data_IF_674747259040
#
_entry.id   IF_674747259040
#
_cell.length_a   1.000
_cell.length_b   1.000
_cell.length_c   1.000
_cell.angle_alpha   90.00
_cell.angle_beta   90.00
_cell.angle_gamma   90.00
#
_symmetry.space_group_name_H-M   'P 1'
#
loop_
_entity.id
_entity.type
_entity.pdbx_description
1 polymer ?
#
# COMPACT_ATOMS: atom_id res chain seq x y z
N UNK A 1 -3.91 -8.20 13.46
CA UNK A 1 -4.64 -9.88 13.67
C UNK A 1 -4.67 -10.88 14.40
N UNK A 2 -5.20 -11.07 15.09
CA UNK A 2 -4.67 -12.60 16.05
C UNK A 2 -4.51 -13.78 15.21
N UNK A 3 -3.60 -14.61 15.62
CA UNK A 3 -2.97 -15.59 15.27
C UNK A 3 -4.12 -16.90 14.97
N UNK A 4 -4.91 -16.79 16.24
CA UNK A 4 -5.58 -17.65 16.68
C UNK A 4 -7.29 -16.81 17.21
N UNK A 5 -8.29 -17.90 16.66
CA UNK A 5 -9.38 -17.64 17.19
C UNK A 5 -9.62 -17.12 18.99
N UNK A 6 -10.14 -16.44 19.28
CA UNK A 6 -10.45 -17.04 21.05
C UNK A 6 -11.71 -16.55 21.40
N UNK A 7 -12.33 -17.51 21.42
CA UNK A 7 -13.89 -17.52 21.88
C UNK A 7 -14.07 -17.34 23.25
N UNK A 8 -13.58 -17.46 23.95
CA UNK A 8 -13.23 -17.82 25.42
C UNK A 8 -12.81 -16.18 25.46
N UNK A 9 -12.54 -15.53 25.22
CA UNK A 9 -11.53 -14.20 26.03
C UNK A 9 -12.12 -13.17 24.98
N UNK A 10 -12.36 -13.18 24.03
CA UNK A 10 -13.07 -11.88 22.57
C UNK A 10 -13.84 -11.77 22.83
N UNK A 11 -14.70 -10.84 23.34
CA UNK A 11 -15.97 -10.08 22.90
C UNK A 11 -17.28 -10.98 23.97
N UNK A 12 -16.68 -11.52 25.12
CA UNK A 12 -17.57 -12.10 26.43
C UNK A 12 -17.75 -11.43 27.39
N UNK A 13 -18.46 -11.82 27.77
CA UNK A 13 -19.12 -11.54 29.40
C UNK A 13 -18.28 -12.22 30.34
N UNK A 14 -18.42 -11.72 31.59
CA UNK A 14 -16.99 -12.45 32.44
C UNK A 14 -18.40 -13.30 33.31
N UNK A 15 -18.16 -14.69 32.57
CA UNK A 15 -18.76 -15.91 33.67
C UNK A 15 -17.99 -17.31 33.74
N UNK A 16 -18.18 -18.24 34.39
CA UNK A 16 -17.82 -19.56 34.33
C UNK A 16 -18.84 -20.50 34.11
N UNK A 17 -18.43 -21.05 33.00
CA UNK A 17 -19.27 -22.22 32.29
C UNK A 17 -18.84 -23.53 32.10
N UNK A 18 -18.78 -24.73 32.18
CA UNK A 18 -18.90 -26.45 32.52
C UNK A 18 -16.78 -26.40 32.61
N UNK A 19 -16.62 -25.47 33.71
CA UNK A 19 -15.36 -25.59 34.39
C UNK A 19 -14.50 -24.78 33.30
N UNK A 20 -15.00 -23.72 32.21
CA UNK A 20 -13.94 -22.53 31.81
C UNK A 20 -14.76 -21.26 31.91
N UNK A 21 -13.76 -20.73 32.20
CA UNK A 21 -13.54 -18.95 32.49
C UNK A 21 -13.97 -18.33 30.86
N UNK A 22 -14.40 -17.47 31.53
CA UNK A 22 -15.20 -16.47 29.70
C UNK A 22 -14.86 -15.18 30.37
N UNK A 23 -14.53 -14.24 29.28
CA UNK A 23 -14.42 -12.67 29.58
C UNK A 23 -13.67 -11.74 29.14
N UNK A 24 -13.94 -11.09 28.54
CA UNK A 24 -13.43 -10.31 28.03
C UNK A 24 -12.22 -9.00 28.72
N UNK A 25 -11.42 -9.11 29.39
CA UNK A 25 -11.01 -8.88 30.60
C UNK A 25 -9.21 -8.81 30.22
N UNK A 26 -8.91 -7.47 31.31
CA UNK A 26 -7.64 -7.71 31.37
C UNK A 26 -6.20 -8.05 31.61
N UNK A 27 -6.39 -9.11 32.63
CA UNK A 27 -5.70 -9.91 32.94
C UNK A 27 -5.27 -11.18 31.64
N UNK A 28 -5.91 -11.35 30.07
CA UNK A 28 -6.03 -12.02 29.22
C UNK A 28 -5.08 -11.09 28.64
N UNK A 29 -5.17 -10.26 28.38
CA UNK A 29 -4.14 -9.33 27.35
C UNK A 29 -2.61 -9.83 27.69
N UNK A 30 -2.27 -10.13 26.16
CA UNK A 30 -0.94 -10.23 25.69
C UNK A 30 -0.22 -8.57 25.76
N UNK A 31 0.58 -8.02 26.52
CA UNK A 31 0.69 -6.88 26.54
C UNK A 31 1.96 -6.69 25.82
N UNK A 32 2.99 -7.55 25.69
CA UNK A 32 4.13 -7.59 24.67
C UNK A 32 3.60 -7.74 23.15
N UNK A 33 2.67 -8.53 22.36
CA UNK A 33 2.18 -8.74 21.37
C UNK A 33 1.63 -7.02 21.00
N UNK A 34 0.74 -6.59 22.07
CA UNK A 34 0.08 -5.55 21.73
C UNK A 34 0.87 -4.41 21.69
N UNK A 35 2.11 -4.33 22.26
CA UNK A 35 2.86 -3.22 21.97
C UNK A 35 3.63 -3.31 20.82
N UNK A 36 3.97 -4.68 20.61
CA UNK A 36 4.47 -4.78 18.88
C UNK A 36 3.79 -4.36 18.14
N UNK A 37 2.48 -5.00 18.17
CA UNK A 37 0.77 -4.54 17.08
C UNK A 37 1.10 -3.26 16.92
N UNK A 38 1.09 -2.53 17.94
CA UNK A 38 0.61 -0.99 17.96
C UNK A 38 1.75 -0.61 17.62
N UNK A 39 3.25 -0.94 17.56
CA UNK A 39 4.45 -0.49 17.04
C UNK A 39 4.33 0.10 15.57
N UNK A 40 3.96 -1.38 15.45
CA UNK A 40 3.57 -1.60 13.68
C UNK A 40 2.97 -0.88 13.29
N UNK A 41 1.24 -0.77 13.45
CA UNK A 41 0.46 0.50 13.04
C UNK A 41 1.23 1.73 12.94
N UNK A 42 1.83 2.46 14.14
CA UNK A 42 2.20 3.41 14.83
C UNK A 42 3.80 3.48 13.50
N UNK A 43 4.39 3.14 12.79
CA UNK A 43 5.51 3.19 12.13
C UNK A 43 5.12 3.10 10.60
N UNK A 44 3.43 2.99 10.54
CA UNK A 44 2.88 2.45 9.49
C UNK A 44 1.92 4.06 9.13
N UNK A 45 1.52 4.42 10.41
CA UNK A 45 0.34 5.46 10.00
C UNK A 45 1.96 6.82 9.60
N UNK A 46 2.78 6.69 10.57
CA UNK A 46 4.33 8.23 10.47
C UNK A 46 4.67 8.19 9.13
N UNK A 47 4.96 6.80 8.52
CA UNK A 47 5.97 6.61 7.14
C UNK A 47 4.56 7.10 6.09
N UNK A 48 3.08 7.28 6.03
CA UNK A 48 2.29 7.58 5.46
C UNK A 48 2.07 9.08 5.43
N UNK A 49 2.09 9.43 6.58
CA UNK A 49 2.12 11.27 7.45
C UNK A 49 3.34 12.08 6.61
N UNK A 50 4.36 11.24 6.43
CA UNK A 50 5.64 11.68 6.04
C UNK A 50 5.78 11.37 4.52
N UNK A 51 5.03 10.69 3.93
CA UNK A 51 4.88 10.90 2.53
C UNK A 51 4.00 11.59 1.61
N UNK A 52 5.10 12.13 0.44
CA UNK A 52 4.36 13.06 -0.42
C UNK A 52 2.78 12.91 -1.11
N UNK A 53 2.26 13.85 -1.29
CA UNK A 53 0.94 13.76 -1.81
C UNK A 53 0.88 12.75 -3.51
N UNK A 54 0.22 11.77 -3.40
CA UNK A 54 0.00 10.73 -4.44
C UNK A 54 -0.09 11.51 -5.82
N UNK A 55 0.68 11.14 -6.79
CA UNK A 55 0.23 11.40 -8.39
C UNK A 55 -1.13 11.60 -8.56
N UNK A 56 -1.86 12.48 -9.38
CA UNK A 56 -3.44 12.64 -10.01
C UNK A 56 -2.95 12.20 -11.57
N UNK A 57 -4.44 12.14 -11.55
CA UNK A 57 -4.50 11.32 -13.26
C UNK A 57 -3.56 10.39 -14.03
N UNK A 58 -3.22 9.61 -13.14
CA UNK A 58 -2.71 8.30 -13.79
C UNK A 58 -3.60 8.03 -14.73
N UNK A 59 -2.78 7.96 -15.66
CA UNK A 59 -3.31 7.58 -17.28
C UNK A 59 -2.32 6.34 -17.53
N UNK A 60 -2.47 5.15 -18.12
CA UNK A 60 -2.00 4.52 -19.46
C UNK A 60 -1.99 4.35 -20.57
N UNK A 61 -0.91 4.01 -21.69
CA UNK A 61 -1.04 3.71 -22.93
C UNK A 61 0.03 2.91 -23.42
N UNK A 62 0.02 1.97 -24.62
CA UNK A 62 0.88 1.49 -25.30
C UNK A 62 -0.28 0.26 -25.32
N UNK A 63 -2.02 0.38 -26.12
CA UNK A 63 -2.50 -0.36 -26.07
C UNK A 63 -1.98 -0.85 -27.60
N UNK A 64 -1.66 -2.36 -27.81
CA UNK A 64 -0.94 -2.90 -29.41
C UNK A 64 0.95 -2.32 -29.29
N UNK A 65 1.38 -2.25 -28.43
CA UNK A 65 2.48 -1.76 -28.52
C UNK A 65 3.54 -2.42 -27.51
N UNK A 66 5.06 -2.53 -27.47
CA UNK A 66 5.39 -3.64 -26.89
C UNK A 66 5.63 -2.82 -25.71
N UNK A 67 5.50 -1.80 -25.27
CA UNK A 67 6.00 -0.69 -24.20
C UNK A 67 4.69 -0.51 -23.47
N UNK A 68 4.46 -0.24 -22.02
CA UNK A 68 3.69 0.25 -21.21
C UNK A 68 3.98 1.83 -21.07
N UNK A 69 3.39 3.11 -21.63
CA UNK A 69 3.01 4.40 -21.19
C UNK A 69 2.37 4.38 -20.29
N UNK A 70 3.05 5.33 -19.12
CA UNK A 70 2.57 5.84 -18.09
C UNK A 70 2.62 7.11 -18.22
N UNK A 71 1.74 8.12 -17.99
CA UNK A 71 1.79 9.43 -17.38
C UNK A 71 0.76 9.89 -16.06
N UNK A 72 0.95 10.46 -15.79
CA UNK A 72 0.77 11.76 -13.95
C UNK A 72 0.63 13.23 -14.07
N UNK A 73 0.14 13.82 -12.93
CA UNK A 73 0.07 15.17 -12.76
C UNK A 73 0.59 15.22 -11.09
N UNK A 74 1.66 15.82 -11.23
CA UNK A 74 2.65 15.98 -10.14
C UNK A 74 1.08 17.09 -9.09
N UNK A 75 0.52 16.99 -8.17
CA UNK A 75 -0.23 17.97 -7.08
C UNK A 75 0.81 19.24 -6.94
N UNK A 76 -0.07 20.48 -6.97
CA UNK A 76 0.36 21.14 -6.52
C UNK A 76 1.22 21.73 -5.63
N UNK A 77 1.25 21.37 -4.42
CA UNK A 77 1.66 21.39 -3.21
C UNK A 77 2.42 20.35 -2.86
N UNK A 78 2.66 19.55 -3.67
CA UNK A 78 3.97 18.78 -3.23
C UNK A 78 5.20 18.69 -3.14
N UNK A 79 5.57 17.92 -2.51
CA UNK A 79 7.17 18.33 -1.81
C UNK A 79 7.81 16.61 -2.40
N UNK A 80 7.10 16.02 -3.57
CA UNK A 80 8.02 14.91 -3.92
C UNK A 80 9.22 15.22 -4.35
N UNK A 81 10.37 14.89 -4.85
CA UNK A 81 11.74 14.61 -5.24
C UNK A 81 11.68 13.83 -6.61
N UNK A 82 10.50 13.18 -6.81
CA UNK A 82 10.11 12.26 -7.86
C UNK A 82 9.63 11.21 -7.54
N UNK A 83 9.10 10.24 -8.61
CA UNK A 83 8.01 9.23 -8.89
C UNK A 83 8.61 7.71 -9.52
N UNK A 84 8.19 6.75 -8.54
CA UNK A 84 8.20 5.46 -8.77
C UNK A 84 7.06 4.63 -9.49
N UNK A 85 7.58 4.55 -10.34
CA UNK A 85 6.59 3.19 -11.03
C UNK A 85 7.20 1.70 -11.13
N UNK A 86 5.44 1.01 -10.20
CA UNK A 86 5.08 -0.23 -9.99
C UNK A 86 4.67 -0.65 -11.00
N UNK A 87 4.73 -1.95 -11.05
CA UNK A 87 3.68 -3.01 -11.65
C UNK A 87 4.09 -4.76 -11.27
N UNK A 88 3.11 -5.16 -11.64
CA UNK A 88 3.25 -6.29 -10.89
C UNK A 88 2.20 -7.78 -11.64
N UNK A 89 2.31 -8.56 -12.06
CA UNK A 89 1.28 -9.75 -13.06
C UNK A 89 -0.23 -9.71 -12.54
N UNK A 90 -0.95 -9.78 -13.14
CA UNK A 90 -2.48 -9.45 -12.68
C UNK A 90 -2.69 -10.96 -11.20
N UNK A 91 -2.17 -11.72 -11.41
CA UNK A 91 -2.16 -12.80 -10.57
C UNK A 91 -1.91 -12.79 -9.56
N UNK A 92 -0.91 -11.96 -9.03
CA UNK A 92 0.09 -11.41 -7.95
C UNK A 92 -0.72 -10.41 -7.20
N UNK A 93 -0.91 -10.61 -5.87
CA UNK A 93 -1.63 -9.97 -5.01
C UNK A 93 -0.44 -8.70 -4.25
N UNK A 94 0.75 -8.74 -4.34
CA UNK A 94 1.58 -7.46 -4.13
C UNK A 94 2.37 -6.83 -5.27
N UNK A 95 2.89 -5.88 -5.24
CA UNK A 95 3.54 -5.33 -6.37
C UNK A 95 5.27 -5.69 -6.28
N UNK A 96 5.47 -6.78 -7.19
CA UNK A 96 6.88 -7.58 -7.93
C UNK A 96 8.06 -6.56 -8.29
N UNK A 97 7.67 -5.54 -9.11
CA UNK A 97 8.57 -4.84 -9.52
C UNK A 97 8.44 -2.81 -9.49
N UNK A 98 9.73 -2.58 -9.29
CA UNK A 98 9.49 -1.17 -9.12
C UNK A 98 10.47 -0.56 -9.61
N UNK A 99 10.46 0.77 -10.59
CA UNK A 99 11.43 1.71 -11.02
C UNK A 99 11.69 3.19 -10.59
N UNK A 100 12.36 3.39 -9.87
CA UNK A 100 12.49 5.66 -9.46
C UNK A 100 12.62 5.71 -10.77
N UNK A 101 12.10 6.65 -11.07
CA UNK A 101 12.25 7.41 -12.34
C UNK A 101 12.54 8.96 -12.99
N UNK A 102 12.33 9.75 -11.57
CA UNK A 102 13.28 10.70 -11.02
C UNK A 102 11.84 11.98 -10.65
N UNK A 103 12.02 12.70 -10.71
CA UNK A 103 10.78 14.22 -10.99
C UNK A 103 10.68 14.61 -12.52
N UNK A 104 9.59 13.21 -12.82
CA UNK A 104 9.01 13.52 -14.28
C UNK A 104 7.76 13.04 -14.45
N UNK A 105 6.82 13.62 -15.51
CA UNK A 105 5.28 13.64 -15.30
C UNK A 105 4.28 12.32 -16.23
N UNK A 106 6.00 11.42 -16.68
CA UNK A 106 5.32 10.30 -17.78
C UNK A 106 6.30 9.46 -18.12
N UNK A 107 6.53 8.57 -18.03
CA UNK A 107 7.83 7.28 -18.37
C UNK A 107 6.76 6.08 -18.89
N UNK A 108 8.05 5.57 -20.07
CA UNK A 108 7.77 4.17 -20.60
C UNK A 108 8.70 3.26 -20.08
N UNK A 109 7.65 1.92 -20.32
CA UNK A 109 8.99 0.99 -19.60
C UNK A 109 8.59 0.12 -20.82
N UNK A 110 9.84 0.02 -21.35
CA UNK A 110 9.84 -1.03 -22.94
C UNK A 110 10.12 -2.43 -22.67
N UNK A 111 9.83 -2.82 -23.65
CA UNK A 111 9.41 -4.41 -23.27
C UNK A 111 8.81 -5.00 -22.38
N UNK A 112 7.65 -4.15 -21.94
CA UNK A 112 6.46 -4.66 -20.90
C UNK A 112 4.83 -4.26 -21.27
N UNK A 113 4.05 -5.35 -21.96
CA UNK A 113 3.10 -5.15 -22.25
C UNK A 113 2.30 -4.92 -21.42
N UNK A 114 1.30 -4.21 -21.46
CA UNK A 114 -0.13 -3.62 -20.74
C UNK A 114 -1.09 -4.83 -19.97
N UNK A 115 -1.25 -5.76 -21.46
CA UNK A 115 -2.56 -6.41 -21.40
C UNK A 115 -2.30 -7.89 -19.63
N UNK A 116 -1.08 -8.08 -19.66
CA UNK A 116 -0.24 -8.79 -18.70
C UNK A 116 0.12 -8.68 -17.08
N UNK A 117 -0.09 -6.84 -16.91
CA UNK A 117 0.22 -6.33 -15.77
C UNK A 117 -0.86 -5.54 -15.42
N UNK A 118 -0.76 -5.25 -14.06
CA UNK A 118 -1.17 -4.18 -12.82
C UNK A 118 -0.17 -3.15 -13.31
N UNK A 119 -0.68 -1.50 -13.48
CA UNK A 119 0.16 -0.92 -13.26
C UNK A 119 0.22 0.07 -12.32
N UNK A 120 1.47 0.90 -11.85
CA UNK A 120 0.87 2.29 -10.62
C UNK A 120 1.81 3.09 -10.68
N UNK A 121 1.58 4.26 -10.13
CA UNK A 121 2.52 5.24 -9.69
C UNK A 121 2.57 5.85 -8.40
N UNK A 122 4.10 6.25 -7.74
CA UNK A 122 3.93 6.44 -6.03
C UNK A 122 4.33 7.60 -6.38
N UNK A 123 4.16 8.72 -5.83
CA UNK A 123 5.59 9.93 -5.52
C UNK A 123 6.44 9.25 -4.58
N UNK A 124 7.66 9.68 -4.66
CA UNK A 124 8.79 9.75 -3.52
C UNK A 124 9.17 11.22 -3.42
N UNK A 125 9.07 11.03 -1.63
CA UNK A 125 9.57 12.75 -0.68
C UNK A 125 11.09 12.56 -0.45
N UNK A 126 11.97 13.57 0.08
CA UNK A 126 13.45 13.47 0.27
C UNK A 126 13.92 12.11 1.24
N UNK A 127 13.28 11.92 1.91
CA UNK A 127 13.30 11.32 3.26
C UNK A 127 13.10 9.58 2.72
N UNK A 128 12.52 9.15 1.39
CA UNK A 128 12.55 7.90 0.75
C UNK A 128 10.31 7.23 1.27
N UNK A 129 10.32 8.22 2.01
CA UNK A 129 8.71 7.85 2.41
C UNK A 129 7.72 8.13 0.83
N UNK A 130 7.07 6.85 0.37
CA UNK A 130 6.46 6.75 -0.56
C UNK A 130 5.07 7.40 0.04
N UNK A 131 4.27 7.57 -1.20
CA UNK A 131 2.59 7.71 -1.27
C UNK A 131 2.30 6.46 -1.81
N UNK A 132 0.99 6.70 -1.38
CA UNK A 132 -0.17 4.81 -1.64
C UNK A 132 0.28 5.13 -3.33
N UNK A 133 0.08 3.76 -3.99
CA UNK A 133 0.62 3.70 -5.27
C UNK A 133 -0.95 3.61 -6.09
N UNK A 134 -1.05 4.88 -6.89
CA UNK A 134 -2.40 5.02 -7.85
C UNK A 134 -2.06 4.20 -9.21
N UNK A 135 -3.51 3.72 -9.01
CA UNK A 135 -3.49 2.90 -10.41
C UNK A 135 -4.20 4.10 -11.32
N UNK A 136 -3.54 3.44 -12.59
CA UNK A 136 -4.29 4.53 -14.07
C UNK A 136 -5.85 4.57 -13.70
N UNK A 137 -5.95 5.36 -13.86
CA UNK A 137 -7.81 5.56 -13.85
C UNK A 137 -8.50 6.16 -15.56
N UNK A 138 -7.16 6.04 -16.44
CA UNK A 138 -7.33 6.96 -17.78
C UNK A 138 -6.36 5.98 -18.74
N UNK A 139 -6.76 6.52 -20.03
CA UNK A 139 -6.06 5.76 -21.22
C UNK A 139 -5.75 6.94 -21.86
N UNK A 140 -4.18 7.19 -22.11
CA UNK A 140 -3.55 7.98 -22.97
C UNK A 140 -3.81 8.07 -24.05
N UNK A 141 -4.70 8.80 -25.02
CA UNK A 141 -4.87 8.57 -26.53
C UNK A 141 -3.40 9.36 -27.49
#
# INVERSE_FOLDING_TARGET
MEAHENYTQQHQDIRTENGIAYGDVVEHVNFDYAAKLTAVNAINLASLAWAPPAPEEVKIGGIVEASAKLSWKKPTDSDAVGYKVYWRDTTSPTWEYSRYVGDVDHFTLEGIVIDNFFFGVAAVGENGHESVVVFPSGILR
#
